data_IF_960553878693
#
_entry.id   IF_960553878693
#
_cell.length_a   1.000
_cell.length_b   1.000
_cell.length_c   1.000
_cell.angle_alpha   90.00
_cell.angle_beta   90.00
_cell.angle_gamma   90.00
#
_symmetry.space_group_name_H-M   'P 1'
#
loop_
_entity.id
_entity.type
_entity.pdbx_description
1 polymer ?
#
# COMPACT_ATOMS: atom_id res chain seq x y z
N UNK A 1 -32.21 -27.64 52.23
CA UNK A 1 -31.21 -27.08 51.12
C UNK A 1 -31.48 -26.00 50.37
N UNK A 2 -30.34 -25.40 49.79
CA UNK A 2 -30.65 -24.60 49.26
C UNK A 2 -29.60 -24.09 47.86
N UNK A 3 -30.41 -24.70 47.01
CA UNK A 3 -29.93 -24.48 45.55
C UNK A 3 -29.02 -22.95 45.24
N UNK A 4 -27.68 -23.13 45.43
CA UNK A 4 -27.02 -22.18 44.25
C UNK A 4 -27.23 -21.90 42.70
N UNK A 5 -27.76 -21.24 42.43
CA UNK A 5 -27.86 -21.24 40.52
C UNK A 5 -26.59 -20.54 39.73
N UNK A 6 -25.91 -21.07 39.67
CA UNK A 6 -24.36 -20.74 39.21
C UNK A 6 -25.29 -19.97 37.96
N UNK A 7 -24.87 -18.36 38.06
CA UNK A 7 -25.19 -17.51 36.53
C UNK A 7 -24.08 -17.71 35.93
N UNK A 8 -24.35 -17.96 34.58
CA UNK A 8 -23.18 -18.37 33.81
C UNK A 8 -22.94 -17.16 32.72
N UNK A 9 -21.62 -16.51 33.70
CA UNK A 9 -21.60 -14.93 32.59
C UNK A 9 -20.77 -15.52 31.71
N UNK A 10 -21.48 -15.10 29.96
CA UNK A 10 -21.01 -15.70 28.57
C UNK A 10 -20.33 -13.97 28.34
N UNK A 11 -18.69 -13.94 28.56
CA UNK A 11 -18.45 -12.77 28.37
C UNK A 11 -18.66 -12.30 27.04
N UNK A 12 -18.92 -11.14 26.50
CA UNK A 12 -19.46 -10.48 25.46
C UNK A 12 -18.47 -10.80 24.46
N UNK A 13 -18.83 -11.15 23.13
CA UNK A 13 -18.06 -11.28 22.32
C UNK A 13 -16.89 -10.24 21.37
N UNK A 14 -15.54 -10.20 21.82
CA UNK A 14 -14.87 -9.26 21.17
C UNK A 14 -15.23 -8.95 19.87
N UNK A 15 -15.82 -6.97 19.56
CA UNK A 15 -15.75 -6.33 18.67
C UNK A 15 -14.93 -7.44 17.19
N UNK A 16 -15.08 -7.90 16.25
CA UNK A 16 -14.16 -8.04 15.22
C UNK A 16 -13.52 -6.99 14.79
N UNK A 17 -12.26 -6.73 15.36
CA UNK A 17 -11.28 -5.83 14.65
C UNK A 17 -11.41 -5.59 13.48
N UNK A 18 -12.22 -4.89 12.92
CA UNK A 18 -11.98 -4.99 11.13
C UNK A 18 -11.00 -3.84 10.44
N UNK A 19 -9.99 -4.02 10.49
CA UNK A 19 -8.68 -3.31 9.84
C UNK A 19 -9.12 -2.18 9.13
N UNK A 20 -8.79 -1.08 9.34
CA UNK A 20 -9.35 -0.02 8.34
C UNK A 20 -8.86 -0.70 6.86
N UNK A 21 -9.29 -0.53 5.87
CA UNK A 21 -8.63 -0.89 4.34
C UNK A 21 -8.31 0.51 3.98
N UNK A 22 -6.98 0.50 3.34
CA UNK A 22 -6.51 1.61 2.90
C UNK A 22 -6.22 2.24 1.30
N UNK A 23 -6.91 2.50 0.73
CA UNK A 23 -7.00 2.84 -0.60
C UNK A 23 -5.95 3.70 -1.19
N UNK A 24 -4.79 3.65 -1.83
CA UNK A 24 -3.64 4.18 -2.16
C UNK A 24 -3.26 4.42 -4.09
N UNK A 25 -3.79 5.60 -4.20
CA UNK A 25 -3.08 6.06 -5.65
C UNK A 25 -1.47 5.85 -5.68
N UNK A 26 -0.78 5.03 -6.44
CA UNK A 26 -0.20 5.04 -6.81
C UNK A 26 0.79 5.62 -7.92
N UNK A 27 2.20 5.57 -7.76
CA UNK A 27 3.08 5.74 -9.43
C UNK A 27 4.36 5.61 -8.96
N UNK A 28 4.89 5.17 -9.72
CA UNK A 28 6.18 4.86 -9.82
C UNK A 28 6.88 5.05 -11.29
N UNK A 29 8.07 5.51 -10.87
CA UNK A 29 9.73 5.34 -11.50
C UNK A 29 10.85 5.08 -11.58
N UNK A 30 11.32 4.04 -11.91
CA UNK A 30 12.25 2.85 -12.02
C UNK A 30 13.33 3.63 -13.25
N UNK A 31 15.04 3.27 -12.73
CA UNK A 31 15.88 3.99 -13.61
C UNK A 31 16.63 2.60 -13.54
N UNK A 32 16.69 2.17 -14.75
CA UNK A 32 17.31 1.00 -14.85
C UNK A 32 18.40 0.95 -16.30
N UNK A 33 19.94 0.46 -15.83
CA UNK A 33 21.02 0.52 -16.78
C UNK A 33 20.29 0.20 -18.30
N UNK A 34 20.85 0.38 -19.77
CA UNK A 34 20.72 0.33 -20.96
C UNK A 34 21.26 -0.90 -21.15
N UNK A 35 20.47 -1.96 -21.70
CA UNK A 35 21.33 -3.52 -21.98
C UNK A 35 21.60 -2.73 -23.36
N UNK A 36 22.77 -2.17 -23.48
CA UNK A 36 23.04 -1.57 -24.72
C UNK A 36 25.06 -1.36 -24.27
N UNK A 37 25.79 -1.54 -25.39
CA UNK A 37 27.23 -1.57 -25.74
C UNK A 37 27.35 0.00 -25.21
N UNK A 38 26.53 1.00 -25.23
CA UNK A 38 26.48 2.16 -24.45
C UNK A 38 25.99 2.50 -23.52
N UNK A 39 26.81 2.73 -22.14
CA UNK A 39 26.64 3.69 -20.74
C UNK A 39 25.58 4.51 -20.96
N UNK A 40 24.46 3.76 -20.10
CA UNK A 40 23.15 5.04 -20.52
C UNK A 40 22.18 4.41 -18.96
N UNK A 41 20.71 4.96 -18.92
CA UNK A 41 20.11 4.44 -18.03
C UNK A 41 18.59 4.70 -19.02
N UNK A 42 17.52 3.72 -19.30
CA UNK A 42 16.19 3.51 -18.87
C UNK A 42 15.82 4.02 -18.04
N UNK A 43 14.37 4.79 -18.50
CA UNK A 43 13.62 5.26 -17.00
C UNK A 43 12.09 4.44 -17.59
N UNK A 44 11.63 3.73 -16.75
CA UNK A 44 10.28 3.06 -16.41
C UNK A 44 9.43 3.29 -15.57
N UNK A 45 8.20 3.82 -15.70
CA UNK A 45 7.45 4.23 -15.20
C UNK A 45 6.43 3.76 -15.55
N UNK A 46 5.19 4.39 -14.68
CA UNK A 46 3.64 4.19 -14.52
C UNK A 46 3.42 5.26 -15.90
N UNK A 47 2.79 5.01 -16.88
CA UNK A 47 1.96 6.34 -17.46
C UNK A 47 0.85 6.79 -16.40
N UNK A 48 0.21 6.53 -15.93
CA UNK A 48 -1.16 6.46 -15.00
C UNK A 48 -1.16 6.10 -13.12
N UNK A 49 -1.32 7.16 -13.00
CA UNK A 49 -1.70 6.47 -11.62
C UNK A 49 -2.63 4.90 -11.59
N UNK A 50 -2.35 4.21 -10.60
CA UNK A 50 -3.47 3.13 -10.42
C UNK A 50 -3.39 2.99 -8.80
N UNK A 51 -4.72 1.99 -8.49
CA UNK A 51 -5.01 2.17 -6.77
C UNK A 51 -3.92 0.68 -6.60
N UNK A 52 -3.38 0.85 -5.24
CA UNK A 52 -3.28 -0.38 -4.62
C UNK A 52 -3.99 0.00 -2.85
N UNK A 53 -4.39 -1.62 -2.93
CA UNK A 53 -5.07 -1.41 -1.16
C UNK A 53 -4.58 -2.37 -0.32
N UNK A 54 -4.28 -1.49 0.75
CA UNK A 54 -3.26 -2.14 1.80
C UNK A 54 -4.49 -2.62 2.66
N UNK A 55 -4.47 -3.67 2.97
CA UNK A 55 -5.51 -4.94 3.62
C UNK A 55 -4.92 -5.41 5.09
N UNK A 56 -5.23 -5.28 6.27
CA UNK A 56 -4.94 -6.00 7.57
C UNK A 56 -3.57 -5.03 7.91
N UNK A 57 -4.02 -4.00 8.17
CA UNK A 57 -2.90 -3.06 8.36
C UNK A 57 -2.86 -3.54 9.98
N UNK A 58 -2.04 -4.39 10.02
CA UNK A 58 -1.10 -4.81 11.45
C UNK A 58 0.04 -4.37 10.98
N UNK A 59 1.16 -3.87 11.99
CA UNK A 59 1.93 -3.25 11.17
C UNK A 59 3.37 -4.05 10.96
N UNK A 60 3.09 -3.60 9.28
CA UNK A 60 3.93 -3.97 8.07
C UNK A 60 5.13 -3.84 8.72
N UNK A 61 6.55 -4.22 8.41
CA UNK A 61 8.14 -3.93 8.17
C UNK A 61 7.96 -3.58 7.07
N UNK A 62 8.65 -2.67 6.65
CA UNK A 62 9.35 -1.78 5.69
C UNK A 62 9.96 -2.66 4.44
N UNK A 63 10.23 -3.53 4.57
CA UNK A 63 10.91 -4.58 3.54
C UNK A 63 9.62 -5.08 3.48
N UNK A 64 9.10 -5.80 3.97
CA UNK A 64 7.67 -6.66 3.43
C UNK A 64 6.72 -5.20 2.68
N UNK A 65 6.92 -4.41 2.98
CA UNK A 65 5.72 -3.29 2.17
C UNK A 65 6.38 -2.89 1.46
N UNK A 66 7.55 -2.81 1.15
CA UNK A 66 8.18 -3.09 -0.38
C UNK A 66 7.79 -3.95 -1.26
N UNK A 67 7.94 -5.00 -0.78
CA UNK A 67 8.04 -6.15 -1.15
C UNK A 67 6.46 -6.34 -1.98
N UNK A 68 5.64 -6.28 -1.17
CA UNK A 68 4.13 -6.16 -1.51
C UNK A 68 3.91 -5.27 -2.24
N UNK A 69 4.30 -3.85 -2.55
CA UNK A 69 3.96 -2.78 -3.81
C UNK A 69 4.91 -3.50 -4.70
N UNK A 70 5.86 -3.68 -5.02
CA UNK A 70 6.51 -4.53 -5.95
C UNK A 70 5.84 -5.52 -6.47
N UNK A 71 4.75 -6.43 -5.90
CA UNK A 71 3.58 -7.24 -6.13
C UNK A 71 2.94 -6.26 -6.96
N UNK A 72 2.26 -5.68 -6.36
CA UNK A 72 0.80 -4.97 -7.04
C UNK A 72 1.25 -3.93 -8.31
N UNK A 73 2.52 -3.45 -7.95
CA UNK A 73 3.40 -2.98 -9.83
C UNK A 73 3.62 -4.13 -10.56
N UNK A 74 3.90 -5.25 -10.37
CA UNK A 74 3.74 -6.08 -11.47
C UNK A 74 2.73 -6.70 -11.66
N UNK A 75 1.49 -7.07 -10.89
CA UNK A 75 0.18 -7.13 -11.38
C UNK A 75 -0.25 -6.27 -12.50
N UNK A 76 -0.18 -5.25 -12.07
CA UNK A 76 -0.23 -4.11 -13.10
C UNK A 76 0.69 -3.50 -14.67
N UNK A 77 1.40 -3.94 -14.50
CA UNK A 77 2.89 -3.39 -15.22
C UNK A 77 3.83 -4.70 -15.16
N UNK A 78 3.75 -5.57 -16.16
CA UNK A 78 4.88 -7.00 -16.65
C UNK A 78 6.41 -6.21 -16.44
N UNK A 79 6.89 -7.63 -15.34
CA UNK A 79 8.42 -7.34 -14.98
C UNK A 79 8.82 -5.75 -14.00
N UNK A 80 7.60 -5.16 -13.94
CA UNK A 80 7.82 -3.95 -13.05
C UNK A 80 8.40 -4.82 -11.12
N UNK A 81 7.48 -5.70 -11.06
CA UNK A 81 7.74 -6.21 -9.38
C UNK A 81 8.91 -6.80 -9.58
N UNK A 82 9.86 -7.29 -10.64
CA UNK A 82 11.00 -8.09 -10.68
C UNK A 82 12.20 -7.13 -10.66
N UNK A 83 11.98 -5.66 -11.45
CA UNK A 83 13.14 -4.99 -11.51
C UNK A 83 12.89 -4.03 -10.02
N UNK A 84 11.44 -3.92 -9.43
CA UNK A 84 11.26 -3.01 -8.04
C UNK A 84 12.13 -3.75 -7.43
N UNK A 85 11.93 -5.60 -7.01
CA UNK A 85 12.89 -5.84 -5.76
C UNK A 85 14.41 -5.88 -6.23
N UNK A 86 14.59 -6.28 -7.24
CA UNK A 86 15.98 -6.18 -7.53
C UNK A 86 16.81 -4.87 -7.40
N UNK A 87 15.93 -3.31 -7.66
CA UNK A 87 16.77 -2.43 -7.60
C UNK A 87 16.50 -1.99 -5.55
N UNK A 88 15.27 -2.67 -4.80
CA UNK A 88 15.62 -2.83 -3.48
C UNK A 88 16.70 -3.41 -3.15
N UNK A 89 17.13 -4.75 -3.55
CA UNK A 89 18.12 -5.50 -3.17
C UNK A 89 19.37 -4.88 -3.00
N UNK A 90 19.63 -4.26 -4.42
CA UNK A 90 20.89 -3.93 -4.63
C UNK A 90 21.15 -2.58 -4.07
N UNK A 91 20.35 -1.89 -3.94
CA UNK A 91 20.27 -0.37 -3.35
C UNK A 91 20.31 0.41 -4.11
N UNK A 92 20.19 -0.24 -6.03
CA UNK A 92 20.22 0.69 -6.67
C UNK A 92 19.55 2.38 -6.76
N UNK A 93 19.88 3.10 -7.52
CA UNK A 93 20.00 4.72 -7.28
C UNK A 93 18.51 4.91 -7.58
N UNK A 94 17.25 4.71 -8.08
CA UNK A 94 16.22 5.50 -7.95
C UNK A 94 14.85 4.73 -8.19
N UNK A 95 14.31 4.15 -7.28
CA UNK A 95 13.00 4.06 -7.32
C UNK A 95 12.76 5.11 -6.42
N UNK A 96 11.47 5.80 -7.31
CA UNK A 96 11.04 6.99 -6.75
C UNK A 96 9.36 6.59 -7.28
N UNK A 97 8.62 6.00 -5.72
CA UNK A 97 7.19 5.85 -5.84
C UNK A 97 6.90 6.69 -4.69
N UNK A 98 5.55 7.16 -5.01
CA UNK A 98 4.73 8.00 -4.67
C UNK A 98 3.44 7.33 -4.33
N UNK A 99 3.04 7.56 -3.23
CA UNK A 99 2.13 6.68 -2.49
C UNK A 99 0.63 8.03 -1.72
N UNK A 100 -0.03 8.03 -2.65
CA UNK A 100 -1.20 8.98 -2.26
C UNK A 100 -2.48 8.38 -1.55
N UNK A 101 -2.69 8.48 -0.70
CA UNK A 101 -3.87 8.32 0.15
C UNK A 101 -5.04 8.49 -0.34
N UNK A 102 -6.30 7.73 -0.45
CA UNK A 102 -7.38 8.07 -1.20
C UNK A 102 -8.30 8.07 -0.11
N UNK A 103 -8.70 9.17 0.64
CA UNK A 103 -9.53 9.37 1.41
C UNK A 103 -10.59 9.21 0.45
N UNK A 104 -12.14 8.47 1.74
CA UNK A 104 -13.12 8.60 1.16
C UNK A 104 -13.68 9.96 1.14
N UNK A 105 -14.61 10.11 0.20
CA UNK A 105 -15.28 11.83 -0.15
C UNK A 105 -15.76 11.81 1.32
N UNK A 106 -15.48 12.94 2.04
CA UNK A 106 -16.30 12.85 3.46
C UNK A 106 -17.80 13.86 3.04
N UNK A 107 -18.91 13.84 3.52
CA UNK A 107 -20.01 14.58 3.24
C UNK A 107 -20.08 16.06 3.24
N UNK A 108 -18.69 16.42 3.76
CA UNK A 108 -18.85 18.02 4.37
C UNK A 108 -17.57 18.22 3.96
N UNK A 109 -16.99 17.49 2.87
CA UNK A 109 -15.27 17.77 2.44
C UNK A 109 -15.86 18.02 1.07
N UNK A 110 -16.21 18.99 0.74
CA UNK A 110 -16.33 18.52 -1.12
C UNK A 110 -15.50 19.91 -1.60
N UNK A 111 -14.66 19.26 -3.21
CA UNK A 111 -14.06 19.82 -3.86
C UNK A 111 -13.91 21.37 -4.34
N UNK A 112 -13.20 22.61 -3.42
CA UNK A 112 -13.66 23.59 -3.90
C UNK A 112 -13.97 24.47 -2.87
N UNK A 113 -14.72 24.18 -1.66
CA UNK A 113 -15.17 24.66 -0.82
C UNK A 113 -14.40 25.14 -0.37
N UNK A 114 -14.28 26.62 0.27
CA UNK A 114 -13.43 27.45 1.35
C UNK A 114 -13.27 27.10 2.77
N UNK A 115 -13.00 26.10 3.42
CA UNK A 115 -12.99 25.52 4.91
C UNK A 115 -11.88 26.68 5.39
N UNK A 116 -13.23 27.53 6.22
CA UNK A 116 -12.08 28.81 6.85
C UNK A 116 -11.19 27.90 7.63
N UNK A 117 -9.76 28.74 8.36
CA UNK A 117 -9.09 27.97 9.34
C UNK A 117 -9.09 28.17 10.77
#
# INVERSE_FOLDING_TARGET
MMEQSMVTYTAPKAPKTTFPQITCNTTFRIFCPKDTAMPGWTQINSLKSFEIILENLESIGFELFQDYVAIKCGEVFENTGKLMRSAILTGSLHINWNLYIVSPPHPDFKKGAHYHP
#
